data_IF_397335083951
#
_entry.id   IF_397335083951
#
_cell.length_a   1.000
_cell.length_b   1.000
_cell.length_c   1.000
_cell.angle_alpha   90.00
_cell.angle_beta   90.00
_cell.angle_gamma   90.00
#
_symmetry.space_group_name_H-M   'P 1'
#
loop_
_entity.id
_entity.type
_entity.pdbx_description
1 polymer ?
#
# COMPACT_ATOMS: atom_id res chain seq x y z
N UNK A 1 -19.27 -17.72 -10.07
CA UNK A 1 -18.32 -16.42 -9.18
C UNK A 1 -17.39 -16.31 -9.83
N UNK A 2 -16.21 -16.98 -9.89
CA UNK A 2 -14.79 -16.97 -9.86
C UNK A 2 -14.12 -16.81 -11.42
N UNK A 3 -15.53 -17.12 -12.15
CA UNK A 3 -15.40 -16.80 -13.62
C UNK A 3 -15.49 -15.55 -13.96
N UNK A 4 -16.34 -14.55 -12.97
CA UNK A 4 -16.63 -13.44 -13.39
C UNK A 4 -15.66 -12.41 -12.86
N UNK A 5 -14.78 -12.63 -11.98
CA UNK A 5 -13.81 -11.69 -11.25
C UNK A 5 -12.55 -11.77 -11.89
N UNK A 6 -12.22 -13.35 -12.60
CA UNK A 6 -11.10 -13.57 -13.64
C UNK A 6 -11.23 -13.14 -14.51
N UNK A 7 -12.58 -12.35 -15.77
CA UNK A 7 -13.01 -11.24 -16.42
C UNK A 7 -12.53 -9.88 -16.36
N UNK A 8 -13.18 -10.04 -15.10
CA UNK A 8 -13.03 -8.32 -14.87
C UNK A 8 -11.07 -7.63 -14.28
N UNK A 9 -10.45 -9.16 -13.95
CA UNK A 9 -8.66 -8.89 -13.46
C UNK A 9 -8.50 -8.98 -15.13
N UNK A 10 -8.95 -10.19 -16.33
CA UNK A 10 -8.58 -9.46 -17.48
C UNK A 10 -8.27 -8.09 -18.26
N UNK A 11 -9.63 -8.01 -18.11
CA UNK A 11 -10.15 -6.69 -18.27
C UNK A 11 -9.03 -5.32 -17.52
N UNK A 12 -9.27 -5.27 -16.45
CA UNK A 12 -8.07 -4.42 -15.81
C UNK A 12 -6.22 -4.18 -16.13
N UNK A 13 -6.12 -5.63 -16.61
CA UNK A 13 -4.62 -5.71 -17.30
C UNK A 13 -4.52 -5.15 -18.38
N UNK A 14 -5.52 -5.33 -19.00
CA UNK A 14 -5.71 -5.19 -20.38
C UNK A 14 -5.75 -3.51 -20.13
N UNK A 15 -6.67 -2.84 -19.21
CA UNK A 15 -6.26 -1.06 -19.52
C UNK A 15 -5.61 -0.72 -18.60
N UNK A 16 -4.38 -1.48 -18.01
CA UNK A 16 -3.18 -1.22 -17.03
C UNK A 16 -2.50 -0.96 -18.25
N UNK A 17 -2.13 -2.23 -19.38
CA UNK A 17 -1.33 -1.96 -20.56
C UNK A 17 -1.69 -0.75 -21.57
N UNK A 18 -2.80 -0.23 -21.88
CA UNK A 18 -3.50 0.79 -22.39
C UNK A 18 -2.93 2.25 -21.95
N UNK A 19 -2.61 1.93 -20.41
CA UNK A 19 -2.05 3.03 -19.60
C UNK A 19 -0.69 3.11 -19.99
N UNK A 20 0.28 2.33 -20.77
CA UNK A 20 1.52 2.26 -20.27
C UNK A 20 2.30 1.96 -19.12
N UNK A 21 1.42 1.54 -18.49
CA UNK A 21 1.83 0.46 -17.41
C UNK A 21 2.07 -0.73 -17.48
N UNK A 22 2.87 -1.45 -16.90
CA UNK A 22 3.04 -3.38 -16.77
C UNK A 22 2.25 -3.29 -15.15
N UNK A 23 1.71 -4.62 -15.04
CA UNK A 23 0.98 -5.61 -13.91
C UNK A 23 1.59 -6.24 -13.30
N UNK A 24 3.22 -6.48 -14.74
CA UNK A 24 4.16 -7.45 -14.43
C UNK A 24 4.51 -7.47 -12.79
N UNK A 25 5.05 -8.86 -12.64
CA UNK A 25 5.29 -8.61 -10.67
C UNK A 25 4.19 -8.65 -9.77
N UNK A 26 3.18 -8.40 -10.23
CA UNK A 26 1.74 -7.98 -9.12
C UNK A 26 0.95 -9.16 -9.50
N UNK A 27 0.30 -10.29 -8.29
CA UNK A 27 -0.49 -10.89 -8.27
C UNK A 27 -1.60 -10.62 -8.35
N UNK A 28 -2.94 -11.56 -8.62
CA UNK A 28 -4.40 -11.35 -8.78
C UNK A 28 -4.57 -10.73 -7.52
N UNK A 29 -4.16 -11.32 -6.16
CA UNK A 29 -4.74 -10.90 -5.26
C UNK A 29 -4.48 -9.14 -4.58
N UNK A 30 -3.08 -8.51 -5.10
CA UNK A 30 -2.62 -7.28 -5.07
C UNK A 30 -3.49 -6.92 -6.29
N UNK A 31 -4.18 -6.58 -7.72
CA UNK A 31 -4.59 -6.23 -8.59
C UNK A 31 -6.07 -6.51 -8.15
N UNK A 32 -6.70 -7.04 -7.39
CA UNK A 32 -7.83 -7.10 -7.06
C UNK A 32 -8.37 -6.35 -6.29
N UNK A 33 -7.38 -5.61 -5.56
CA UNK A 33 -7.66 -4.95 -4.60
C UNK A 33 -8.17 -3.33 -5.15
N UNK A 34 -7.21 -3.40 -6.00
CA UNK A 34 -7.61 -1.68 -6.78
C UNK A 34 -8.67 -1.70 -7.59
N UNK A 35 -9.50 -3.27 -8.16
CA UNK A 35 -10.70 -3.19 -8.40
C UNK A 35 -11.79 -3.52 -7.22
N UNK A 36 -11.67 -4.00 -6.55
CA UNK A 36 -12.55 -3.49 -4.83
C UNK A 36 -12.47 -2.05 -4.61
N UNK A 37 -11.36 -1.76 -4.14
CA UNK A 37 -11.58 0.14 -4.16
C UNK A 37 -12.04 0.89 -5.23
N UNK A 38 -12.27 0.55 -6.50
CA UNK A 38 -13.03 1.00 -7.51
C UNK A 38 -14.23 0.40 -7.60
N UNK A 39 -15.07 -0.43 -6.89
CA UNK A 39 -16.24 -1.25 -7.49
C UNK A 39 -16.47 -1.93 -8.30
N UNK A 40 -15.37 -2.58 -8.53
CA UNK A 40 -14.79 -3.67 -9.43
C UNK A 40 -15.04 -3.04 -11.03
N UNK A 41 -14.49 -1.46 -10.96
CA UNK A 41 -14.82 -0.86 -12.29
C UNK A 41 -13.16 -1.48 -12.68
N UNK A 42 -12.39 -1.35 -14.01
CA UNK A 42 -11.37 -2.42 -14.39
C UNK A 42 -10.67 -1.25 -14.71
N UNK A 43 -11.13 0.02 -15.49
CA UNK A 43 -10.89 1.29 -15.99
C UNK A 43 -10.55 2.19 -14.64
N UNK A 44 -11.09 2.35 -13.83
CA UNK A 44 -11.02 3.12 -12.50
C UNK A 44 -9.89 2.23 -11.86
N UNK A 45 -9.95 1.19 -12.14
CA UNK A 45 -8.44 0.68 -11.34
C UNK A 45 -7.58 0.49 -11.72
N UNK A 46 -7.87 0.57 -13.05
CA UNK A 46 -6.11 0.33 -13.73
C UNK A 46 -5.34 1.90 -13.52
N UNK A 47 -6.50 2.29 -13.61
CA UNK A 47 -5.89 4.29 -13.14
C UNK A 47 -5.32 4.11 -12.00
N UNK A 48 -5.77 4.12 -10.64
CA UNK A 48 -5.47 3.90 -9.43
C UNK A 48 -4.06 3.01 -9.38
N UNK A 49 -3.95 2.08 -9.99
CA UNK A 49 -2.94 0.93 -10.26
C UNK A 49 -1.83 2.00 -10.97
N UNK A 50 -1.86 2.81 -12.15
CA UNK A 50 -1.24 2.94 -12.84
C UNK A 50 -0.23 4.33 -12.07
N UNK A 51 -1.40 5.28 -11.58
CA UNK A 51 -0.83 6.03 -10.38
C UNK A 51 0.01 5.77 -9.06
N UNK A 52 -0.44 4.89 -8.52
CA UNK A 52 0.66 4.08 -7.27
C UNK A 52 1.63 3.67 -7.68
N UNK A 53 2.28 2.99 -8.89
CA UNK A 53 3.06 2.02 -9.10
C UNK A 53 4.17 3.47 -9.74
N UNK A 54 3.30 4.10 -10.30
CA UNK A 54 4.47 5.71 -10.84
C UNK A 54 4.83 6.29 -9.50
N UNK A 55 4.23 6.24 -8.44
CA UNK A 55 4.59 7.00 -7.07
C UNK A 55 5.08 5.60 -6.50
N UNK A 56 5.14 4.91 -6.22
CA UNK A 56 5.50 3.91 -5.52
C UNK A 56 7.18 3.83 -6.60
N UNK A 57 7.45 3.81 -7.66
CA UNK A 57 8.64 3.68 -8.26
C UNK A 57 9.54 5.02 -8.11
N UNK A 58 8.47 6.73 -7.73
CA UNK A 58 9.36 7.95 -7.48
C UNK A 58 9.55 8.01 -5.88
N UNK A 59 8.98 7.50 -5.60
CA UNK A 59 8.82 8.10 -4.09
C UNK A 59 9.69 7.04 -2.98
N UNK A 60 9.70 5.64 -3.72
CA UNK A 60 10.59 4.46 -2.77
C UNK A 60 11.34 3.65 -3.88
N UNK A 61 12.16 4.63 -4.66
CA UNK A 61 13.19 3.98 -6.04
C UNK A 61 13.75 2.36 -5.43
N UNK A 62 14.04 2.24 -4.18
CA UNK A 62 14.56 1.18 -3.85
C UNK A 62 13.89 -0.17 -3.55
N UNK A 63 12.37 -0.12 -3.32
CA UNK A 63 11.17 -1.05 -3.52
C UNK A 63 11.04 -0.78 -2.03
N UNK A 64 11.91 -0.65 -0.90
CA UNK A 64 11.31 -0.34 0.09
C UNK A 64 12.28 0.67 0.76
N UNK A 65 12.01 1.25 2.45
CA UNK A 65 11.88 2.37 3.00
C UNK A 65 13.01 1.88 3.93
N UNK A 66 13.88 2.25 4.14
CA UNK A 66 15.15 1.58 5.35
C UNK A 66 15.37 2.07 6.66
N UNK A 67 15.11 1.80 7.70
CA UNK A 67 14.77 2.29 9.15
C UNK A 67 15.65 3.32 9.17
N UNK A 68 17.41 3.39 8.70
CA UNK A 68 18.01 4.70 8.45
C UNK A 68 17.35 6.05 8.55
N UNK A 69 16.44 5.82 7.32
CA UNK A 69 15.85 6.68 6.56
C UNK A 69 14.74 7.29 7.79
N UNK A 70 14.42 7.07 8.25
CA UNK A 70 12.96 6.61 9.29
C UNK A 70 13.47 6.83 11.40
N UNK A 71 14.30 7.00 11.25
CA UNK A 71 15.26 6.70 12.22
C UNK A 71 14.70 7.54 13.81
N UNK A 72 14.91 8.61 13.27
CA UNK A 72 13.71 9.69 14.44
C UNK A 72 12.25 9.66 14.51
N UNK A 73 11.56 9.36 13.39
CA UNK A 73 10.03 8.40 13.58
C UNK A 73 9.88 7.35 14.51
N UNK A 74 11.13 6.88 14.42
CA UNK A 74 11.05 5.34 15.39
C UNK A 74 11.22 5.18 16.64
N UNK A 75 12.19 6.13 16.86
CA UNK A 75 12.14 6.45 18.03
C UNK A 75 11.66 6.65 18.96
N UNK A 76 10.33 7.89 18.91
CA UNK A 76 9.34 7.90 19.38
C UNK A 76 8.56 7.00 19.59
N UNK A 77 8.51 5.73 19.13
CA UNK A 77 8.31 4.38 19.52
C UNK A 77 6.18 4.80 19.84
N UNK A 78 6.11 5.60 18.83
CA UNK A 78 4.24 6.18 18.99
C UNK A 78 3.10 5.22 18.03
N UNK A 79 3.82 4.09 17.74
CA UNK A 79 3.30 2.62 16.94
C UNK A 79 3.52 1.52 17.32
N UNK A 80 2.73 0.41 17.19
CA UNK A 80 3.66 -0.83 17.82
C UNK A 80 2.33 -1.61 16.74
N UNK A 81 2.77 -2.67 16.50
CA UNK A 81 2.40 -3.89 15.90
C UNK A 81 2.18 -5.29 16.72
N UNK A 82 0.73 -5.22 17.11
CA UNK A 82 0.10 -5.92 18.27
C UNK A 82 -0.44 -7.66 17.62
N UNK A 83 0.20 -8.09 16.63
CA UNK A 83 -0.70 -9.24 16.28
C UNK A 83 -1.70 -8.85 15.51
N UNK A 84 -2.73 -10.13 15.17
CA UNK A 84 -3.95 -10.26 14.82
C UNK A 84 -5.40 -10.02 15.27
N UNK A 85 -6.19 -9.35 14.72
CA UNK A 85 -7.34 -9.24 15.58
C UNK A 85 -8.33 -10.69 15.13
N UNK A 86 -9.29 -11.15 16.19
CA UNK A 86 -10.31 -12.43 15.78
C UNK A 86 -10.36 -12.76 14.04
N UNK A 87 -10.46 -11.11 13.07
CA UNK A 87 -10.63 -12.07 11.92
C UNK A 87 -9.37 -11.72 11.18
N UNK A 88 -8.49 -12.12 11.66
CA UNK A 88 -7.22 -12.20 10.50
C UNK A 88 -6.65 -11.04 10.18
N UNK A 89 -7.22 -9.60 10.87
CA UNK A 89 -6.61 -8.31 10.10
C UNK A 89 -5.71 -7.88 11.03
N UNK A 90 -4.18 -7.20 10.80
CA UNK A 90 -2.95 -6.74 11.68
C UNK A 90 -3.23 -5.24 12.51
N UNK A 91 -3.41 -5.57 13.71
CA UNK A 91 -3.42 -4.75 14.61
C UNK A 91 -1.96 -3.58 14.76
N UNK A 92 -2.95 -2.46 14.11
CA UNK A 92 -1.53 -1.63 14.57
C UNK A 92 -2.10 -0.32 15.92
N UNK A 93 -1.45 -0.29 16.82
CA UNK A 93 -2.11 0.90 17.99
C UNK A 93 -0.94 2.10 18.01
N UNK A 94 -1.30 3.28 17.49
CA UNK A 94 -0.85 4.41 17.75
C UNK A 94 -1.15 4.96 18.73
N UNK A 95 -0.02 5.54 19.72
CA UNK A 95 -0.10 6.20 21.03
C UNK A 95 0.50 7.56 21.15
N UNK A 96 -0.58 8.18 20.53
CA UNK A 96 -1.04 9.65 20.47
C UNK A 96 0.00 10.48 21.52
N UNK A 97 -0.35 9.79 22.88
CA UNK A 97 0.69 11.05 23.62
C UNK A 97 2.32 10.49 23.49
N UNK A 98 2.69 9.54 22.91
CA UNK A 98 4.23 9.62 21.86
C UNK A 98 4.20 10.75 20.68
N UNK A 99 3.60 10.84 20.44
CA UNK A 99 3.03 11.49 18.91
C UNK A 99 4.22 13.08 19.52
N UNK A 100 5.32 13.01 18.55
CA UNK A 100 6.33 14.27 18.01
C UNK A 100 5.82 14.58 16.90
N UNK A 101 5.42 15.65 16.49
CA UNK A 101 4.87 16.35 14.87
C UNK A 101 7.01 16.21 14.46
N UNK A 102 6.62 15.72 13.15
CA UNK A 102 8.18 15.71 12.14
C UNK A 102 8.36 16.97 11.69
N UNK A 103 9.81 17.42 12.22
CA UNK A 103 10.73 18.83 11.45
C UNK A 103 10.43 18.17 9.85
N UNK A 104 10.30 17.65 9.20
CA UNK A 104 10.49 17.16 7.74
C UNK A 104 9.09 16.19 7.05
N UNK A 105 7.89 16.67 6.94
CA UNK A 105 7.26 16.00 6.06
C UNK A 105 7.25 15.09 5.12
N UNK A 106 8.50 14.52 4.53
CA UNK A 106 9.18 13.92 3.97
C UNK A 106 9.49 12.58 4.48
N UNK A 107 10.74 12.69 5.21
CA UNK A 107 10.64 12.03 6.81
C UNK A 107 9.74 10.96 7.08
N UNK A 108 8.79 11.86 7.58
CA UNK A 108 7.11 11.36 8.20
C UNK A 108 6.62 10.53 6.86
N UNK A 109 6.32 10.81 5.83
CA UNK A 109 5.63 9.97 4.73
C UNK A 109 6.07 8.80 4.60
N UNK A 110 7.86 8.84 4.62
CA UNK A 110 8.70 7.54 4.29
C UNK A 110 8.85 6.88 5.64
N UNK A 111 8.09 7.23 6.94
CA UNK A 111 7.59 6.35 8.08
C UNK A 111 6.51 5.59 7.85
N UNK A 112 5.56 6.23 7.33
CA UNK A 112 3.94 5.72 7.20
C UNK A 112 4.29 4.74 6.38
N UNK A 113 5.14 4.89 5.00
CA UNK A 113 5.31 3.98 4.00
C UNK A 113 6.30 2.70 4.93
N UNK A 114 7.38 3.18 5.01
CA UNK A 114 7.74 2.06 6.17
C UNK A 114 6.94 1.16 7.10
N UNK A 115 6.26 1.69 7.85
CA UNK A 115 5.47 1.23 8.84
C UNK A 115 4.51 0.27 8.28
N UNK A 116 3.64 0.99 6.99
CA UNK A 116 2.95 -0.07 6.15
C UNK A 116 3.68 -1.76 5.97
N UNK A 117 4.60 -1.05 5.19
CA UNK A 117 4.95 -1.89 4.04
C UNK A 117 5.70 -2.94 5.17
N UNK A 118 6.43 -3.07 6.05
CA UNK A 118 6.96 -3.71 7.51
C UNK A 118 5.28 -4.81 8.09
N UNK A 119 4.04 -3.82 8.19
CA UNK A 119 3.21 -4.28 8.43
C UNK A 119 2.58 -5.53 7.39
N UNK A 120 2.63 -5.21 6.59
CA UNK A 120 1.93 -6.35 5.18
C UNK A 120 3.49 -7.54 5.02
N UNK A 121 4.83 -7.23 5.08
CA UNK A 121 5.56 -8.14 4.74
C UNK A 121 4.95 -9.30 5.88
N UNK A 122 4.92 -9.03 7.03
CA UNK A 122 5.12 -9.45 8.35
C UNK A 122 3.57 -10.24 8.85
N UNK A 123 2.90 -10.11 8.02
CA UNK A 123 1.62 -11.11 8.19
C UNK A 123 1.16 -11.67 6.37
N UNK A 124 2.05 -11.05 5.55
CA UNK A 124 1.85 -12.03 4.19
C UNK A 124 0.74 -11.60 3.72
N UNK A 125 0.08 -10.07 4.54
CA UNK A 125 -1.27 -9.48 3.74
C UNK A 125 -0.84 -8.38 2.77
N UNK A 126 -1.44 -8.81 1.35
CA UNK A 126 -1.19 -7.54 0.52
C UNK A 126 -1.87 -6.36 0.48
N UNK A 127 -2.05 -5.66 1.58
CA UNK A 127 -3.37 -4.29 2.17
C UNK A 127 -2.36 -3.11 1.74
N UNK A 128 -2.77 -3.14 0.06
CA UNK A 128 -2.18 -1.75 -0.42
C UNK A 128 -3.61 -1.38 -1.26
N UNK A 129 -4.44 -0.28 -0.42
CA UNK A 129 -5.55 0.37 -1.52
C UNK A 129 -6.53 1.64 -0.18
N UNK A 130 -5.39 2.26 0.40
CA UNK A 130 -5.84 3.40 1.07
C UNK A 130 -5.47 4.67 1.14
N UNK A 131 -3.61 4.61 1.10
CA UNK A 131 -3.13 5.68 1.44
C UNK A 131 -2.82 6.82 -0.48
N UNK A 132 -3.50 6.66 -1.05
CA UNK A 132 -2.95 6.88 -2.23
C UNK A 132 -4.17 8.82 -2.40
N UNK A 133 -5.06 8.46 -1.63
CA UNK A 133 -5.92 9.89 -1.53
C UNK A 133 -5.49 10.91 -0.74
N UNK A 134 -4.13 11.00 0.61
CA UNK A 134 -3.71 11.44 1.56
C UNK A 134 -2.26 11.95 1.23
N UNK A 135 -1.13 11.48 0.08
CA UNK A 135 -0.15 10.96 -0.32
C UNK A 135 0.47 12.55 -1.38
#
# INVERSE_FOLDING_TARGET
METGNELVLDQMKKSVQKLGCSAEGFGDPTLMRFLIARSMDPEKAAKMFAQWSNWRHSFVPSGFVDESEVADELEHRKVSLQGLSRNGYPLMIVMGGKHRPSKDHTQFKKFVVHLLDKTLARYLIHLICWLYKWM
#
